data_IF_420241099646
#
_entry.id   IF_420241099646
#
_cell.length_a   1.000
_cell.length_b   1.000
_cell.length_c   1.000
_cell.angle_alpha   90.00
_cell.angle_beta   90.00
_cell.angle_gamma   90.00
#
_symmetry.space_group_name_H-M   'P 1'
#
loop_
_entity.id
_entity.type
_entity.pdbx_description
1 polymer ?
#
# COMPACT_ATOMS: atom_id res chain seq x y z
N UNK A 1 -7.51 0.90 31.70
CA UNK A 1 -7.72 -0.32 30.13
C UNK A 1 -7.51 0.32 29.06
N UNK A 2 -5.62 0.30 28.74
CA UNK A 2 -5.28 0.72 27.71
C UNK A 2 -4.80 -0.55 26.61
N UNK A 3 -5.08 -1.45 26.43
CA UNK A 3 -5.79 -2.33 25.31
C UNK A 3 -5.69 -2.10 24.06
N UNK A 4 -5.79 -0.81 24.03
CA UNK A 4 -6.38 -0.37 22.10
C UNK A 4 -5.08 -0.45 21.30
N UNK A 5 -4.52 -0.47 22.29
CA UNK A 5 -2.53 -0.02 21.57
C UNK A 5 -1.82 -1.76 21.63
N UNK A 6 -2.32 -2.59 21.77
CA UNK A 6 -1.98 -3.63 21.39
C UNK A 6 -1.87 -4.40 20.54
N UNK A 7 -1.03 -4.05 19.52
CA UNK A 7 -1.00 -4.44 18.00
C UNK A 7 -1.82 -5.92 17.74
N UNK A 8 -3.49 -5.49 17.13
CA UNK A 8 -3.79 -7.15 17.08
C UNK A 8 -2.88 -7.38 15.74
N UNK A 9 -1.88 -7.30 15.54
CA UNK A 9 -0.99 -7.93 13.99
C UNK A 9 -0.82 -9.58 14.49
N UNK A 10 -2.22 -10.36 13.96
CA UNK A 10 -2.40 -11.49 13.76
C UNK A 10 -1.40 -11.70 11.98
N UNK A 11 -0.72 -13.29 12.20
CA UNK A 11 -0.28 -12.69 10.76
C UNK A 11 -1.17 -13.12 9.75
N UNK A 12 -2.63 -13.08 9.97
CA UNK A 12 -3.38 -13.40 8.83
C UNK A 12 -3.48 -11.97 8.50
N UNK A 13 -3.72 -11.23 9.72
CA UNK A 13 -4.35 -9.70 9.25
C UNK A 13 -3.51 -8.87 8.43
N UNK A 14 -2.33 -9.55 8.89
CA UNK A 14 -0.48 -8.67 8.19
C UNK A 14 -0.72 -9.29 7.06
N UNK A 15 -1.59 -10.43 6.70
CA UNK A 15 -1.47 -11.03 5.03
C UNK A 15 -2.32 -10.36 4.01
N UNK A 16 -3.28 -10.13 4.85
CA UNK A 16 -4.81 -9.72 4.60
C UNK A 16 -4.42 -7.76 4.32
N UNK A 17 -3.52 -7.23 4.89
CA UNK A 17 -3.16 -5.71 4.81
C UNK A 17 -2.04 -5.91 3.32
N UNK A 18 -0.97 -6.93 2.88
CA UNK A 18 -0.40 -6.89 2.08
C UNK A 18 -1.07 -7.05 0.79
N UNK A 19 -2.35 -8.11 1.21
CA UNK A 19 -3.27 -8.06 -0.46
C UNK A 19 -4.05 -6.85 -0.69
N UNK A 20 -4.13 -5.89 0.20
CA UNK A 20 -4.72 -4.79 0.01
C UNK A 20 -3.72 -3.91 -0.66
N UNK A 21 -2.75 -3.48 -0.20
CA UNK A 21 -1.63 -2.56 -0.74
C UNK A 21 -1.27 -2.83 -1.70
N UNK A 22 -1.41 -4.61 -2.88
CA UNK A 22 -1.18 -4.56 -3.53
C UNK A 22 -2.06 -4.01 -4.13
N UNK A 23 -3.61 -4.31 -4.08
CA UNK A 23 -4.84 -4.37 -4.75
C UNK A 23 -5.33 -3.00 -4.91
N UNK A 24 -4.07 -1.83 -4.02
CA UNK A 24 -4.24 -0.94 -4.43
C UNK A 24 -3.04 -0.44 -5.05
N UNK A 25 -1.85 -0.65 -5.02
CA UNK A 25 -1.41 -0.58 -6.56
C UNK A 25 -1.61 -0.57 -8.02
N UNK A 26 -2.15 -2.11 -7.92
CA UNK A 26 -2.62 -2.53 -9.27
C UNK A 26 -4.24 -1.58 -9.61
N UNK A 27 -4.36 -0.95 -9.35
CA UNK A 27 -5.45 0.05 -9.37
C UNK A 27 -5.28 1.18 -9.10
N UNK A 28 -4.01 1.97 -9.26
CA UNK A 28 -3.38 3.00 -9.08
C UNK A 28 -2.85 2.64 -10.90
N UNK A 29 -2.37 1.65 -10.95
CA UNK A 29 -1.59 2.00 -12.30
C UNK A 29 -2.90 1.48 -13.57
N UNK A 30 -4.00 1.01 -13.21
CA UNK A 30 -5.39 0.72 -14.23
C UNK A 30 -5.38 2.20 -14.62
N UNK A 31 -5.42 3.22 -12.77
CA UNK A 31 -6.07 4.57 -13.33
C UNK A 31 -4.84 5.45 -14.09
N UNK A 32 -3.87 5.41 -14.85
CA UNK A 32 -2.81 5.74 -15.85
C UNK A 32 -3.59 6.36 -17.01
N UNK A 33 -4.48 5.11 -17.62
CA UNK A 33 -4.87 5.40 -18.76
C UNK A 33 -6.15 6.35 -18.85
N UNK A 34 -6.50 6.34 -17.50
CA UNK A 34 -7.69 6.98 -17.58
C UNK A 34 -7.66 8.49 -17.31
N UNK A 35 -6.11 8.79 -16.79
CA UNK A 35 -5.52 10.35 -16.75
C UNK A 35 -5.08 11.08 -18.30
N UNK A 36 -4.38 9.62 -18.41
CA UNK A 36 -3.93 9.74 -19.96
C UNK A 36 -5.09 10.67 -20.97
N UNK A 37 -5.88 9.74 -21.30
CA UNK A 37 -7.09 10.40 -22.36
C UNK A 37 -7.82 11.23 -21.76
N UNK A 38 -7.63 11.41 -20.49
CA UNK A 38 -8.79 13.23 -20.11
C UNK A 38 -8.06 14.32 -20.97
N UNK A 39 -9.13 15.18 -21.27
CA UNK A 39 -9.21 16.30 -22.03
C UNK A 39 -8.86 17.40 -20.78
N UNK A 40 -7.55 17.15 -20.19
CA UNK A 40 -6.88 18.72 -19.14
C UNK A 40 -5.48 18.77 -19.28
N UNK A 41 -5.36 19.73 -19.43
CA UNK A 41 -3.68 20.09 -19.44
C UNK A 41 -2.71 19.02 -19.61
N UNK A 42 -1.53 19.94 -19.85
CA UNK A 42 -0.62 18.52 -20.45
C UNK A 42 0.35 18.72 -18.87
N UNK A 43 -0.13 19.54 -18.29
CA UNK A 43 1.12 19.71 -16.92
C UNK A 43 0.38 18.56 -15.88
N UNK A 44 -1.15 18.73 -15.91
CA UNK A 44 -2.12 18.35 -15.01
C UNK A 44 -2.21 16.85 -15.16
N UNK A 45 -1.82 16.01 -16.26
CA UNK A 45 -1.84 14.68 -16.65
C UNK A 45 -0.11 14.67 -15.85
N UNK A 46 1.03 15.01 -16.21
CA UNK A 46 1.75 14.65 -15.72
C UNK A 46 2.09 14.49 -14.24
N UNK A 47 1.59 15.62 -13.60
CA UNK A 47 1.65 15.40 -11.97
C UNK A 47 0.66 14.20 -11.41
N UNK A 48 -0.05 14.05 -11.96
CA UNK A 48 -1.39 13.13 -11.60
C UNK A 48 -0.81 11.92 -12.10
N UNK A 49 -0.54 11.38 -13.14
CA UNK A 49 0.52 10.14 -13.19
C UNK A 49 2.08 9.87 -12.17
N UNK A 50 2.49 11.20 -12.06
CA UNK A 50 3.70 10.89 -11.57
C UNK A 50 3.44 10.35 -9.71
N UNK A 51 2.04 10.99 -9.12
CA UNK A 51 1.07 11.05 -8.18
C UNK A 51 0.70 9.62 -8.22
N UNK A 52 0.11 9.29 -9.22
CA UNK A 52 -0.14 7.66 -9.25
C UNK A 52 0.90 6.66 -9.23
N UNK A 53 1.97 6.66 -9.86
CA UNK A 53 3.24 6.02 -9.64
C UNK A 53 3.67 5.90 -8.48
N UNK A 54 4.27 7.13 -7.78
CA UNK A 54 4.58 7.29 -6.58
C UNK A 54 3.81 6.30 -5.44
N UNK A 55 1.93 6.79 -5.42
CA UNK A 55 1.09 5.89 -4.68
C UNK A 55 1.10 4.64 -5.07
N UNK A 56 1.58 3.51 -5.83
CA UNK A 56 1.87 2.36 -6.23
C UNK A 56 2.56 2.12 -5.49
N UNK A 57 4.09 2.64 -5.84
CA UNK A 57 5.44 2.46 -5.41
C UNK A 57 5.37 2.47 -4.22
N UNK A 58 5.07 3.27 -3.36
CA UNK A 58 4.77 3.87 -1.84
C UNK A 58 3.72 2.37 -1.27
N UNK A 59 2.90 1.86 -1.74
CA UNK A 59 1.96 0.40 -1.24
C UNK A 59 2.90 -0.64 -1.80
N UNK A 60 3.22 -1.00 -2.77
CA UNK A 60 4.20 -1.88 -2.88
C UNK A 60 5.62 -1.96 -1.84
N UNK A 61 5.99 -0.77 -1.63
CA UNK A 61 7.27 -1.14 -0.51
C UNK A 61 6.69 -1.46 0.25
N UNK A 62 5.32 -0.68 1.03
CA UNK A 62 4.62 -1.04 2.48
C UNK A 62 4.42 -2.56 2.54
N UNK A 63 3.97 -3.15 1.45
CA UNK A 63 3.67 -4.61 1.26
C UNK A 63 4.47 -5.60 1.78
N UNK A 64 6.01 -5.29 0.70
CA UNK A 64 7.29 -6.22 0.45
C UNK A 64 7.69 -5.83 2.08
N UNK A 65 8.06 -4.51 2.79
CA UNK A 65 7.96 -3.85 3.96
C UNK A 65 7.36 -5.24 4.89
N UNK A 66 6.39 -4.72 4.81
CA UNK A 66 5.70 -6.02 6.11
C UNK A 66 5.82 -7.32 5.90
N UNK A 67 6.15 -8.01 4.45
CA UNK A 67 6.28 -9.38 4.21
C UNK A 67 7.22 -9.55 4.93
N UNK A 68 8.64 -9.12 4.33
CA UNK A 68 10.06 -9.02 5.03
C UNK A 68 9.94 -8.95 6.69
N UNK A 69 9.31 -8.27 7.46
CA UNK A 69 9.26 -8.09 8.69
C UNK A 69 8.25 -8.54 9.46
N UNK A 70 7.29 -9.31 8.80
CA UNK A 70 6.25 -10.01 9.12
C UNK A 70 7.07 -11.19 10.57
N UNK A 71 7.76 -11.50 10.51
CA UNK A 71 8.55 -12.77 11.67
C UNK A 71 8.84 -11.91 12.37
N UNK A 72 9.41 -10.37 12.36
CA UNK A 72 9.85 -9.56 13.80
C UNK A 72 8.43 -8.86 14.44
N UNK A 73 7.64 -8.46 13.46
CA UNK A 73 6.01 -7.75 13.72
C UNK A 73 5.31 -8.98 14.76
N UNK A 74 5.70 -10.88 14.31
CA UNK A 74 4.94 -11.80 15.21
C UNK A 74 5.69 -11.88 16.56
N UNK A 75 7.06 -11.65 16.02
CA UNK A 75 7.73 -12.53 17.99
C UNK A 75 7.59 -12.04 19.02
N UNK A 76 7.73 -10.01 18.45
CA UNK A 76 7.04 -9.59 19.56
C UNK A 76 6.29 -9.69 20.48
N UNK A 77 5.34 -11.17 20.45
CA UNK A 77 4.18 -11.38 21.13
C UNK A 77 4.46 -12.74 22.09
N UNK A 78 6.19 -13.03 21.97
CA UNK A 78 6.36 -14.29 22.59
C UNK A 78 7.22 -14.00 23.88
N UNK A 79 7.39 -12.84 24.68
CA UNK A 79 8.47 -12.89 25.89
C UNK A 79 7.04 -12.22 27.12
#
# INVERSE_FOLDING_TARGET
>A
MFNLFKRPLHKDSLDSWCKILDDVAKVAILAIPVVLYNETLLAYKVANSLFLVSSAYLCLFSADFMRKNKAKLTNEEGE
#
